data_IF_420239113168
#
_entry.id   IF_420239113168
#
_cell.length_a   1.000
_cell.length_b   1.000
_cell.length_c   1.000
_cell.angle_alpha   90.00
_cell.angle_beta   90.00
_cell.angle_gamma   90.00
#
_symmetry.space_group_name_H-M   'P 1'
#
loop_
_entity.id
_entity.type
_entity.pdbx_description
1 polymer ?
#
# COMPACT_ATOMS: atom_id res chain seq x y z
N UNK A 1 23.01 5.03 1.99
CA UNK A 1 24.08 4.36 1.66
C UNK A 1 22.90 3.12 1.27
N UNK A 2 21.55 3.34 2.16
CA UNK A 2 20.61 2.18 2.65
C UNK A 2 19.04 2.29 1.28
N UNK A 3 19.48 3.15 0.17
CA UNK A 3 18.22 3.38 -0.45
C UNK A 3 17.86 2.37 -1.69
N UNK A 4 18.75 2.15 -2.40
CA UNK A 4 19.00 0.73 -3.19
C UNK A 4 18.59 -0.40 -2.88
N UNK A 5 18.79 -0.82 -1.41
CA UNK A 5 18.08 -2.02 -0.93
C UNK A 5 16.85 -1.99 -0.78
N UNK A 6 16.29 -1.13 -0.59
CA UNK A 6 14.86 -0.77 -0.29
C UNK A 6 13.81 -0.71 -2.06
N UNK A 7 14.79 0.17 -2.75
CA UNK A 7 14.41 0.06 -3.88
C UNK A 7 14.06 -1.83 -4.59
N UNK A 8 15.00 -2.39 -4.34
CA UNK A 8 15.70 -3.88 -4.35
C UNK A 8 13.88 -4.43 -3.56
N UNK A 9 13.48 -4.19 -2.55
CA UNK A 9 12.65 -4.70 -2.09
C UNK A 9 11.32 -4.50 -2.26
N UNK A 10 11.51 -3.44 -3.08
CA UNK A 10 9.90 -3.02 -3.47
C UNK A 10 9.71 -3.24 -4.79
N UNK A 11 11.01 -3.17 -5.46
CA UNK A 11 10.40 -3.95 -6.92
C UNK A 11 10.33 -5.22 -6.63
N UNK A 12 10.99 -6.49 -5.80
CA UNK A 12 10.58 -8.00 -5.40
C UNK A 12 9.25 -8.21 -4.88
N UNK A 13 8.81 -7.44 -3.99
CA UNK A 13 7.25 -7.16 -3.93
C UNK A 13 6.01 -6.84 -4.65
N UNK A 14 6.72 -5.64 -5.29
CA UNK A 14 6.16 -5.35 -6.81
C UNK A 14 5.70 -6.42 -7.79
N UNK A 15 6.78 -7.43 -7.68
CA UNK A 15 6.72 -8.90 -8.80
C UNK A 15 5.86 -9.53 -8.47
N UNK A 16 5.21 -10.19 -7.23
CA UNK A 16 4.01 -10.75 -6.68
C UNK A 16 2.94 -10.26 -6.85
N UNK A 17 2.06 -11.17 -7.18
CA UNK A 17 0.61 -10.49 -7.84
C UNK A 17 0.16 -10.48 -6.49
N UNK A 18 -0.58 -9.32 -6.16
CA UNK A 18 -1.21 -8.94 -5.44
C UNK A 18 -2.21 -9.62 -5.10
N UNK A 19 -2.76 -10.18 -3.55
CA UNK A 19 -3.54 -11.07 -3.29
C UNK A 19 -4.75 -10.96 -3.22
N UNK A 20 -5.93 -11.99 -4.16
CA UNK A 20 -6.95 -11.54 -4.06
C UNK A 20 -8.68 -11.72 -2.46
N UNK A 21 -7.51 -12.38 -1.70
CA UNK A 21 -8.16 -11.75 -0.03
C UNK A 21 -8.27 -10.27 -0.24
N UNK A 22 -6.83 -9.43 -0.39
CA UNK A 22 -6.62 -7.99 0.13
C UNK A 22 -7.36 -7.43 -0.78
N UNK A 23 -7.82 -8.15 -2.17
CA UNK A 23 -8.34 -6.84 -2.93
C UNK A 23 -10.35 -7.01 -2.52
N UNK A 24 -10.35 -8.63 -1.94
CA UNK A 24 -11.63 -8.70 -1.29
C UNK A 24 -11.74 -7.71 -0.48
N UNK A 25 -11.26 -7.89 0.62
CA UNK A 25 -11.15 -6.50 2.04
C UNK A 25 -11.06 -5.25 1.34
N UNK A 26 -10.67 -4.98 0.44
CA UNK A 26 -10.40 -3.33 -0.01
C UNK A 26 -11.69 -3.30 -0.37
N UNK A 27 -12.25 -4.49 -1.43
CA UNK A 27 -14.19 -4.15 -2.30
C UNK A 27 -14.92 -3.98 -1.10
N UNK A 28 -14.91 -4.84 -0.10
CA UNK A 28 -15.78 -4.67 0.78
C UNK A 28 -15.50 -3.91 1.94
N UNK A 29 -14.64 -3.00 2.35
CA UNK A 29 -14.23 -2.31 3.90
C UNK A 29 -13.65 -1.08 3.49
N UNK A 30 -13.42 -0.48 1.55
CA UNK A 30 -12.98 0.37 1.35
C UNK A 30 -13.72 1.36 0.25
N UNK A 31 -14.97 1.88 0.67
CA UNK A 31 -16.11 1.92 -0.69
C UNK A 31 -15.63 2.59 -1.50
N UNK A 32 -14.26 3.68 -1.35
CA UNK A 32 -13.53 4.50 -2.34
C UNK A 32 -13.04 3.47 -3.26
N UNK A 33 -12.65 2.01 -3.18
CA UNK A 33 -11.88 1.66 -4.20
C UNK A 33 -12.87 1.09 -5.64
N UNK A 34 -14.16 0.98 -5.05
CA UNK A 34 -15.04 0.67 -6.03
C UNK A 34 -14.94 1.40 -6.82
N UNK A 35 -15.31 2.99 -6.85
CA UNK A 35 -14.78 4.38 -7.70
C UNK A 35 -13.97 4.76 -8.35
N UNK A 36 -12.59 3.78 -7.79
CA UNK A 36 -11.52 4.36 -8.72
C UNK A 36 -11.40 3.40 -10.01
N UNK A 37 -10.54 4.12 -11.12
CA UNK A 37 -11.14 3.33 -12.28
C UNK A 37 -9.86 1.93 -12.15
N UNK A 38 -9.44 1.58 -13.43
CA UNK A 38 -8.63 0.31 -13.71
C UNK A 38 -6.52 0.56 -13.15
N UNK A 39 -6.29 1.56 -13.17
CA UNK A 39 -5.00 2.23 -13.25
C UNK A 39 -4.77 2.97 -11.90
N UNK A 40 -5.75 3.73 -11.37
CA UNK A 40 -5.51 3.96 -10.05
C UNK A 40 -6.00 3.12 -9.49
N UNK A 41 -6.47 1.65 -9.17
CA UNK A 41 -6.87 0.47 -8.10
C UNK A 41 -5.50 -0.14 -8.38
N UNK A 42 -4.77 -0.30 -9.93
CA UNK A 42 -3.67 -0.74 -9.59
C UNK A 42 -2.38 -0.25 -9.03
N UNK A 43 -2.45 1.30 -8.81
CA UNK A 43 -1.32 1.71 -8.36
C UNK A 43 -1.77 1.58 -6.86
N UNK A 44 -3.07 1.94 -6.36
CA UNK A 44 -3.29 1.61 -4.97
C UNK A 44 -2.73 0.36 -4.56
N UNK A 45 -3.21 -0.77 -5.09
CA UNK A 45 -2.63 -2.12 -4.97
C UNK A 45 -1.30 -2.50 -4.68
N UNK A 46 -0.47 -1.26 -5.50
CA UNK A 46 0.72 -1.53 -5.26
C UNK A 46 1.20 -0.91 -4.31
N UNK A 47 1.07 0.59 -3.63
CA UNK A 47 1.31 1.63 -2.79
C UNK A 47 0.71 0.43 -1.26
N UNK A 48 -0.32 -0.35 -0.92
CA UNK A 48 -1.10 -1.09 0.13
C UNK A 48 0.01 -2.03 0.26
N UNK A 49 0.82 -2.69 -0.90
CA UNK A 49 1.74 -3.60 -0.40
C UNK A 49 2.71 -3.17 -0.39
N UNK A 50 3.13 -2.70 -0.57
CA UNK A 50 4.65 -1.28 -0.35
C UNK A 50 4.26 -1.06 1.06
N UNK A 51 3.29 -0.33 1.70
CA UNK A 51 3.16 0.22 2.96
C UNK A 51 2.87 -0.90 4.00
N UNK A 52 2.50 -2.24 3.62
CA UNK A 52 2.12 -3.83 4.95
C UNK A 52 3.52 -4.05 4.51
N UNK A 53 4.54 -4.30 3.73
CA UNK A 53 5.79 -4.74 3.73
C UNK A 53 7.11 -3.60 4.53
N UNK A 54 6.75 -2.14 4.77
CA UNK A 54 7.46 -1.24 5.29
C UNK A 54 7.32 -1.53 6.70
N UNK A 55 5.73 -1.48 6.64
CA UNK A 55 5.31 -0.64 7.76
C UNK A 55 5.02 -1.68 8.91
N UNK A 56 5.30 -2.07 10.54
CA UNK A 56 5.34 -2.54 11.38
C UNK A 56 3.59 -1.95 11.97
N UNK A 57 2.93 -3.27 12.10
CA UNK A 57 1.52 -3.04 12.84
C UNK A 57 1.71 -3.66 13.70
N UNK A 58 1.27 -2.88 15.31
CA UNK A 58 0.98 -3.19 16.53
C UNK A 58 -0.13 -3.37 17.18
N UNK A 59 -0.96 -4.29 18.00
CA UNK A 59 -1.81 -4.01 18.00
C UNK A 59 -1.58 -3.90 19.74
N UNK A 60 -2.91 -2.51 20.56
CA UNK A 60 -2.66 -2.30 22.16
C UNK A 60 -3.85 -2.60 22.45
N UNK A 61 -3.51 -3.36 23.35
CA UNK A 61 -5.15 -3.73 24.51
C UNK A 61 -5.44 -5.20 24.06
N UNK A 62 -4.97 -5.85 23.85
CA UNK A 62 -5.17 -6.87 23.43
C UNK A 62 -5.75 -7.43 22.61
N UNK A 63 -5.60 -6.06 21.19
CA UNK A 63 -6.00 -6.49 20.08
C UNK A 63 -5.01 -6.97 18.85
N UNK A 64 -5.20 -7.97 18.40
CA UNK A 64 -4.83 -8.99 17.55
C UNK A 64 -4.48 -8.49 16.05
N UNK A 65 -3.26 -8.11 15.31
CA UNK A 65 -3.62 -7.28 14.11
C UNK A 65 -4.01 -8.34 12.99
N UNK A 66 -5.06 -8.26 12.34
CA UNK A 66 -5.46 -9.26 11.14
C UNK A 66 -5.17 -8.57 9.92
N UNK A 67 -5.36 -9.57 8.79
CA UNK A 67 -4.79 -9.27 7.65
C UNK A 67 -6.10 -7.83 7.04
N UNK A 68 -7.31 -8.27 7.71
CA UNK A 68 -8.11 -7.49 7.55
C UNK A 68 -8.00 -5.87 7.88
N UNK A 69 -7.43 -5.71 9.21
CA UNK A 69 -6.57 -4.32 10.31
C UNK A 69 -5.94 -3.78 9.20
N UNK A 70 -4.67 -4.45 8.81
CA UNK A 70 -3.46 -4.03 8.15
C UNK A 70 -4.33 -3.82 6.82
N UNK A 71 -4.94 -4.18 6.07
CA UNK A 71 -5.22 -3.79 4.59
C UNK A 71 -6.29 -2.71 4.33
N UNK A 72 -6.61 -2.40 5.36
CA UNK A 72 -7.60 -1.53 5.92
C UNK A 72 -7.24 -0.19 5.61
N UNK A 73 -6.33 -0.05 7.00
CA UNK A 73 -5.44 0.65 7.21
C UNK A 73 -4.84 1.41 6.15
N UNK A 74 -4.03 0.60 5.59
CA UNK A 74 -3.12 0.90 4.34
C UNK A 74 -3.61 1.34 2.82
N UNK A 75 -5.01 0.74 3.27
CA UNK A 75 -5.35 0.86 1.63
C UNK A 75 -5.93 2.73 2.09
N UNK A 76 -7.01 2.99 3.39
CA UNK A 76 -6.98 4.48 3.54
C UNK A 76 -5.76 5.32 3.87
N UNK A 77 -4.75 5.12 3.79
CA UNK A 77 -3.51 5.36 4.29
C UNK A 77 -3.40 5.82 2.36
N UNK A 78 -3.36 4.59 1.80
CA UNK A 78 -2.60 5.20 0.49
C UNK A 78 -3.61 5.91 -0.16
N UNK A 79 -4.74 5.96 0.12
CA UNK A 79 -5.71 6.80 -1.00
C UNK A 79 -5.51 7.93 -0.41
N UNK A 80 -5.28 8.60 0.50
CA UNK A 80 -4.89 9.83 0.53
C UNK A 80 -3.56 10.64 -0.03
N UNK A 81 -2.83 9.88 -0.74
CA UNK A 81 -1.73 9.95 -1.29
C UNK A 81 -1.84 9.61 -3.17
N UNK A 82 -3.01 8.78 -3.50
CA UNK A 82 -2.80 8.22 -4.79
C UNK A 82 -3.20 9.31 -5.86
N UNK A 83 -3.75 10.10 -5.74
CA UNK A 83 -4.22 11.32 -6.74
C UNK A 83 -3.04 12.36 -6.89
N UNK A 84 -2.20 12.42 -5.43
CA UNK A 84 -0.99 13.48 -5.47
C UNK A 84 0.41 13.30 -6.43
N UNK A 85 0.63 14.13 -7.05
CA UNK A 85 1.79 13.93 -7.75
C UNK A 85 3.37 13.07 -7.03
N UNK A 86 3.92 12.22 -7.65
CA UNK A 86 4.49 11.36 -6.42
C UNK A 86 5.15 12.38 -5.00
N UNK A 87 4.13 12.13 -4.37
CA UNK A 87 4.93 12.97 -2.75
C UNK A 87 6.47 12.22 -2.28
N UNK A 88 7.05 12.82 -1.88
CA UNK A 88 8.29 12.11 -1.10
C UNK A 88 8.57 11.03 -0.73
N UNK A 89 7.81 10.44 0.14
CA UNK A 89 7.42 9.03 0.11
C UNK A 89 7.95 7.94 -0.64
N UNK A 90 7.85 8.11 -1.98
CA UNK A 90 8.17 7.43 -3.08
C UNK A 90 8.75 8.21 -3.91
N UNK A 91 9.54 9.50 -3.92
CA UNK A 91 10.33 10.02 -4.48
C UNK A 91 11.63 10.57 -3.90
N UNK A 92 12.15 10.79 -2.91
CA UNK A 92 13.72 10.80 -3.25
C UNK A 92 14.31 10.12 -3.87
N UNK A 93 14.48 11.14 -5.45
CA UNK A 93 14.36 12.18 -5.86
C UNK A 93 14.15 11.85 -7.57
N UNK A 94 13.75 12.83 -8.38
CA UNK A 94 14.09 13.43 -9.37
C UNK A 94 14.81 14.65 -9.66
N UNK A 95 15.77 14.79 -9.84
CA UNK A 95 16.32 15.91 -10.64
C UNK A 95 18.35 15.06 -9.79
N UNK A 96 18.45 15.16 -10.85
CA UNK A 96 20.12 15.47 -10.74
C UNK A 96 20.91 16.32 -10.07
#
# INVERSE_FOLDING_TARGET
>A
MFKWFREYKRRKILQKPFPDKWREIMRNRVPHYTYLDTAERSQLEQLVAIFIAEKNFEGCGGLTITDEISVVISAQACLLVLGLPPFQYLKQEFKS
#
